data_IF_198300044192
#
_entry.id   IF_198300044192
#
_cell.length_a   1.000
_cell.length_b   1.000
_cell.length_c   1.000
_cell.angle_alpha   90.00
_cell.angle_beta   90.00
_cell.angle_gamma   90.00
#
_symmetry.space_group_name_H-M   'P 1'
#
loop_
_entity.id
_entity.type
_entity.pdbx_description
1 polymer ?
#
# COMPACT_ATOMS: atom_id res chain seq x y z
N UNK A 1 -20.12 -22.87 -5.49
CA UNK A 1 -18.90 -22.21 -4.56
C UNK A 1 -18.93 -20.24 -4.48
N UNK A 2 -19.03 -19.78 -3.79
CA UNK A 2 -19.60 -18.23 -3.66
C UNK A 2 -17.69 -17.83 -3.36
N UNK A 3 -17.42 -16.54 -3.68
CA UNK A 3 -16.44 -15.84 -3.83
C UNK A 3 -15.94 -15.97 -2.08
N UNK A 4 -16.94 -15.68 -1.15
CA UNK A 4 -17.21 -15.73 0.27
C UNK A 4 -16.56 -17.03 0.81
N UNK A 5 -17.32 -18.73 0.39
CA UNK A 5 -16.74 -20.13 0.70
C UNK A 5 -15.54 -20.77 0.26
N UNK A 6 -15.16 -19.44 -0.54
CA UNK A 6 -13.41 -20.28 -1.34
C UNK A 6 -12.47 -19.39 -0.46
N UNK A 7 -12.74 -17.98 -0.22
CA UNK A 7 -12.24 -17.52 0.57
C UNK A 7 -11.89 -18.46 1.97
N UNK A 8 -12.59 -18.53 2.67
CA UNK A 8 -12.68 -18.93 3.43
C UNK A 8 -12.28 -20.41 4.13
N UNK A 9 -12.36 -21.47 2.98
CA UNK A 9 -11.27 -22.65 2.84
C UNK A 9 -10.03 -22.61 2.00
N UNK A 10 -9.82 -21.42 1.92
CA UNK A 10 -8.85 -21.25 1.30
C UNK A 10 -7.18 -20.42 1.98
N UNK A 11 -7.51 -20.06 3.25
CA UNK A 11 -6.72 -19.51 4.24
C UNK A 11 -5.51 -20.31 4.48
N UNK A 12 -5.97 -21.43 4.87
CA UNK A 12 -4.87 -22.28 5.40
C UNK A 12 -3.79 -22.47 4.28
N UNK A 13 -3.84 -22.46 3.19
CA UNK A 13 -3.05 -22.78 1.78
C UNK A 13 -2.16 -21.34 1.78
N UNK A 14 -2.09 -19.90 2.20
CA UNK A 14 -1.05 -19.09 2.76
C UNK A 14 -0.49 -19.05 3.57
N UNK A 15 -0.62 -20.45 4.70
CA UNK A 15 -0.31 -20.12 6.09
C UNK A 15 1.23 -20.62 5.77
N UNK A 16 2.29 -20.60 6.32
CA UNK A 16 3.57 -20.41 6.21
C UNK A 16 4.13 -20.62 7.50
N UNK A 17 4.64 -21.79 7.75
CA UNK A 17 6.01 -21.80 9.33
C UNK A 17 7.25 -21.44 9.17
N UNK A 18 7.30 -21.55 7.52
CA UNK A 18 8.96 -21.19 7.62
C UNK A 18 9.04 -20.22 5.99
N UNK A 19 9.78 -19.52 5.69
CA UNK A 19 10.34 -19.11 4.50
C UNK A 19 10.53 -20.10 3.13
N UNK A 20 10.20 -20.16 1.96
CA UNK A 20 10.52 -21.04 0.96
C UNK A 20 11.84 -21.02 0.28
N UNK A 21 12.20 -19.09 -0.17
CA UNK A 21 13.81 -18.89 -0.38
C UNK A 21 14.80 -19.40 0.67
N UNK A 22 16.26 -20.15 -0.34
CA UNK A 22 17.58 -19.74 0.38
C UNK A 22 17.68 -18.04 1.52
N UNK A 23 17.53 -17.19 0.76
CA UNK A 23 17.31 -16.04 1.60
C UNK A 23 16.73 -15.19 2.10
N UNK A 24 15.41 -16.09 2.43
CA UNK A 24 14.47 -15.89 3.36
C UNK A 24 14.69 -15.92 4.86
N UNK A 25 13.91 -15.01 5.68
CA UNK A 25 14.51 -14.38 6.61
C UNK A 25 13.56 -15.28 7.90
N UNK A 26 13.92 -16.18 8.73
CA UNK A 26 12.90 -16.97 9.44
C UNK A 26 12.47 -16.18 10.54
N UNK A 27 11.17 -16.26 11.13
CA UNK A 27 9.90 -15.72 11.51
C UNK A 27 9.46 -16.01 12.64
N UNK A 28 9.58 -15.31 13.85
CA UNK A 28 8.79 -16.08 15.35
C UNK A 28 7.61 -16.87 15.31
N UNK A 29 6.79 -16.91 14.14
CA UNK A 29 5.42 -17.21 14.24
C UNK A 29 5.19 -17.66 12.87
N UNK A 30 3.80 -18.55 12.53
CA UNK A 30 3.82 -18.44 11.42
C UNK A 30 3.16 -17.69 10.94
N UNK A 31 3.12 -17.43 9.28
CA UNK A 31 2.41 -16.36 8.36
C UNK A 31 2.01 -16.43 7.40
N UNK A 32 1.20 -15.39 6.53
CA UNK A 32 0.14 -15.70 5.59
C UNK A 32 0.88 -15.17 4.19
N UNK A 33 1.43 -15.41 3.72
CA UNK A 33 2.10 -15.46 1.63
C UNK A 33 0.91 -14.63 1.43
N UNK A 34 1.04 -13.81 0.54
CA UNK A 34 0.02 -13.23 -0.68
C UNK A 34 -0.72 -14.14 -1.72
N UNK A 35 -0.16 -15.11 -1.85
CA UNK A 35 -0.46 -16.52 -2.75
C UNK A 35 -0.56 -17.68 -2.25
N UNK A 36 -1.56 -18.43 -2.28
CA UNK A 36 -1.54 -20.01 -2.13
C UNK A 36 -0.71 -20.61 -2.64
N UNK A 37 -0.21 -20.83 -3.72
CA UNK A 37 0.51 -21.21 -4.64
C UNK A 37 0.89 -19.96 -5.67
N UNK A 38 2.71 -19.94 -6.26
CA UNK A 38 3.21 -18.51 -7.26
C UNK A 38 4.33 -17.88 -6.76
N UNK A 39 4.34 -16.82 -7.02
CA UNK A 39 5.84 -16.54 -6.70
C UNK A 39 6.07 -15.63 -5.98
N UNK A 40 4.97 -15.21 -5.34
CA UNK A 40 4.51 -14.16 -3.84
C UNK A 40 4.42 -15.38 -3.04
N UNK A 41 5.17 -16.26 -2.66
CA UNK A 41 5.17 -17.65 -1.54
C UNK A 41 6.22 -17.02 -0.44
N UNK A 42 6.49 -15.51 -0.11
CA UNK A 42 7.50 -15.20 1.12
C UNK A 42 6.01 -14.07 2.24
N UNK A 43 6.92 -13.52 3.04
CA UNK A 43 6.22 -12.68 3.93
C UNK A 43 6.30 -10.84 3.42
N UNK A 44 5.44 -10.64 2.90
CA UNK A 44 5.73 -9.00 2.30
C UNK A 44 5.15 -8.06 3.22
N UNK A 45 5.43 -7.17 3.36
CA UNK A 45 4.79 -5.99 4.10
C UNK A 45 3.91 -5.13 4.16
N UNK A 46 3.29 -5.01 3.04
CA UNK A 46 1.68 -3.85 2.79
C UNK A 46 0.89 -4.89 2.00
N UNK A 47 1.12 -6.08 2.14
CA UNK A 47 0.36 -7.51 1.29
C UNK A 47 -0.31 -8.23 2.45
N UNK A 48 0.35 -8.04 3.71
CA UNK A 48 -0.27 -8.49 4.75
C UNK A 48 -1.12 -7.64 5.68
N UNK A 49 -0.84 -6.24 5.47
CA UNK A 49 -2.14 -5.61 5.89
C UNK A 49 -3.35 -5.79 5.11
N UNK A 50 -3.55 -6.01 3.92
CA UNK A 50 -4.97 -6.06 3.55
C UNK A 50 -5.25 -7.63 3.97
N UNK A 51 -4.30 -8.64 3.89
CA UNK A 51 -4.91 -10.13 3.76
C UNK A 51 -5.34 -10.05 5.36
N UNK A 52 -4.80 -9.06 6.71
CA UNK A 52 -5.52 -9.18 7.56
C UNK A 52 -6.79 -8.98 8.17
N UNK A 53 -6.74 -8.08 6.73
CA UNK A 53 -8.56 -7.22 7.06
C UNK A 53 -9.80 -8.57 6.81
N UNK A 54 -8.95 -9.51 5.58
CA UNK A 54 -9.68 -10.95 5.57
C UNK A 54 -9.97 -12.13 6.40
N UNK A 55 -8.92 -11.97 7.05
CA UNK A 55 -8.41 -13.39 8.42
C UNK A 55 -9.31 -12.06 9.14
N UNK A 56 -9.57 -11.18 10.03
CA UNK A 56 -9.94 -10.74 10.58
C UNK A 56 -11.45 -10.47 10.51
N UNK A 57 -12.06 -10.57 9.17
CA UNK A 57 -13.46 -10.14 9.13
C UNK A 57 -13.92 -12.04 8.72
N UNK A 58 -12.99 -13.14 8.56
CA UNK A 58 -13.38 -14.50 8.95
C UNK A 58 -12.99 -15.24 9.54
N UNK A 59 -13.15 -14.29 11.19
CA UNK A 59 -12.22 -14.42 12.60
C UNK A 59 -11.46 -15.06 13.22
N UNK A 60 -10.18 -15.39 12.03
CA UNK A 60 -8.66 -15.89 12.18
C UNK A 60 -7.27 -14.61 13.04
N UNK A 61 -8.17 -14.36 14.00
CA UNK A 61 -7.39 -13.30 14.95
C UNK A 61 -6.34 -13.75 15.15
N UNK A 62 -5.53 -14.93 15.31
CA UNK A 62 -4.67 -15.39 15.67
C UNK A 62 -3.78 -15.09 14.70
N UNK A 63 -4.04 -15.61 13.53
CA UNK A 63 -3.31 -15.37 12.19
C UNK A 63 -2.87 -14.14 11.90
N UNK A 64 -3.80 -13.33 12.07
CA UNK A 64 -3.61 -11.45 11.93
C UNK A 64 -2.87 -11.39 13.26
N UNK A 65 -2.51 -11.59 14.21
CA UNK A 65 -2.14 -11.10 15.19
C UNK A 65 -0.39 -11.77 14.91
N UNK A 66 -0.25 -13.07 14.46
CA UNK A 66 1.20 -13.78 14.42
C UNK A 66 1.65 -12.58 13.06
N UNK A 67 0.78 -12.27 12.32
CA UNK A 67 1.25 -11.78 10.99
C UNK A 67 2.13 -10.04 11.36
N UNK A 68 1.29 -9.41 12.66
CA UNK A 68 1.62 -8.35 13.15
C UNK A 68 2.88 -8.36 14.14
N UNK A 69 2.81 -9.37 15.03
CA UNK A 69 4.00 -9.90 16.25
C UNK A 69 5.30 -9.99 15.21
N UNK A 70 5.00 -10.83 13.67
CA UNK A 70 6.25 -10.92 12.60
C UNK A 70 7.31 -9.67 12.53
N UNK A 71 6.09 -8.68 11.88
CA UNK A 71 6.49 -7.18 11.82
C UNK A 71 6.93 -7.13 12.84
N UNK A 72 6.92 -6.59 13.92
CA UNK A 72 7.24 -6.10 15.05
C UNK A 72 8.92 -6.48 15.29
N UNK A 73 9.18 -8.04 15.07
CA UNK A 73 9.59 -8.35 15.27
C UNK A 73 11.20 -8.24 14.42
N UNK A 74 11.04 -8.09 12.35
CA UNK A 74 11.65 -7.19 11.62
C UNK A 74 11.61 -6.10 12.12
N UNK A 75 10.76 -5.13 12.75
CA UNK A 75 11.08 -4.10 12.91
C UNK A 75 12.35 -3.37 14.05
N UNK A 76 12.33 -4.91 14.96
CA UNK A 76 13.11 -4.84 16.31
C UNK A 76 14.41 -4.91 15.80
N UNK A 77 15.04 -5.73 14.87
CA UNK A 77 15.91 -6.65 14.18
C UNK A 77 16.28 -5.11 13.55
N UNK A 78 15.48 -4.66 12.45
CA UNK A 78 16.19 -3.58 11.44
C UNK A 78 16.10 -2.34 11.80
N UNK A 79 15.21 -1.98 12.43
CA UNK A 79 14.85 -0.29 12.87
C UNK A 79 13.82 -0.21 11.76
N UNK A 80 13.33 -0.54 10.94
CA UNK A 80 11.94 -0.70 9.87
C UNK A 80 11.73 -2.19 9.76
N UNK A 81 10.23 -2.12 8.79
CA UNK A 81 10.04 -2.98 8.16
C UNK A 81 10.28 -3.16 7.03
N UNK A 82 11.12 -4.13 6.39
CA UNK A 82 11.59 -4.53 4.84
C UNK A 82 10.75 -4.50 4.16
N UNK A 83 10.85 -4.71 2.84
CA UNK A 83 9.98 -4.57 2.00
C UNK A 83 9.16 -6.41 1.82
N UNK A 84 10.21 -7.67 2.49
CA UNK A 84 9.64 -8.43 2.87
C UNK A 84 10.94 -8.99 3.52
N UNK A 85 10.52 -10.23 3.84
CA UNK A 85 10.96 -10.75 4.96
C UNK A 85 12.28 -12.02 4.28
N UNK A 86 12.75 -11.27 3.29
CA UNK A 86 13.98 -11.82 2.62
C UNK A 86 15.25 -10.41 2.18
N UNK A 87 16.57 -11.30 2.33
CA UNK A 87 18.00 -10.58 2.94
C UNK A 87 17.98 -9.90 1.52
N UNK A 88 17.58 -10.06 0.01
CA UNK A 88 18.03 -9.18 -1.00
C UNK A 88 16.72 -7.95 -1.10
N UNK A 89 15.98 -8.14 -0.32
CA UNK A 89 15.01 -6.55 0.14
C UNK A 89 15.10 -6.30 1.24
N UNK A 90 16.25 -6.18 2.20
CA UNK A 90 16.81 -5.39 3.15
C UNK A 90 16.88 -3.74 3.04
N UNK A 91 17.10 -3.71 1.47
CA UNK A 91 17.84 -2.29 0.93
C UNK A 91 16.48 -1.07 0.72
N UNK A 92 15.22 -1.66 1.12
CA UNK A 92 13.79 -0.84 1.09
C UNK A 92 12.64 -1.51 1.93
N UNK A 93 12.11 -0.58 2.21
CA UNK A 93 10.53 -0.86 3.00
C UNK A 93 9.44 -1.13 2.13
N UNK A 94 8.37 -0.67 2.45
CA UNK A 94 7.04 -0.32 1.49
C UNK A 94 6.33 0.93 2.03
N UNK A 95 4.97 0.93 1.57
CA UNK A 95 4.15 1.88 2.38
C UNK A 95 3.73 1.84 3.85
N UNK A 96 4.46 2.56 4.78
CA UNK A 96 4.30 2.03 6.08
C UNK A 96 2.27 2.12 6.93
N UNK A 97 1.81 0.80 6.43
CA UNK A 97 0.93 -0.21 7.21
C UNK A 97 0.45 -0.70 8.36
N UNK A 98 2.13 -0.19 9.13
CA UNK A 98 2.01 -1.29 10.39
C UNK A 98 1.15 -0.84 11.30
N UNK A 99 0.96 0.57 11.35
CA UNK A 99 -0.11 1.56 12.43
C UNK A 99 -1.52 0.85 11.76
N UNK A 100 -2.42 0.91 10.58
CA UNK A 100 -2.93 0.11 10.55
C UNK A 100 -3.65 -0.99 10.95
N UNK A 101 -2.35 -1.84 10.58
CA UNK A 101 -2.63 -3.54 11.33
C UNK A 101 -2.66 -3.11 12.79
N UNK A 102 -1.81 -2.66 13.35
CA UNK A 102 -2.16 -2.20 14.76
C UNK A 102 -3.02 -2.16 15.44
N UNK A 103 -3.38 -0.65 15.08
CA UNK A 103 -5.05 -0.65 15.39
C UNK A 103 -6.09 -1.54 15.26
N UNK A 104 -5.71 -2.08 13.89
CA UNK A 104 -6.93 -3.37 13.81
C UNK A 104 -6.75 -4.78 14.62
N UNK A 105 -5.71 -5.13 14.90
CA UNK A 105 -5.04 -5.97 15.86
C UNK A 105 -5.30 -5.66 17.31
N UNK A 106 -5.27 -4.53 17.84
CA UNK A 106 -5.19 -4.26 19.40
C UNK A 106 -6.41 -4.85 20.32
N UNK A 107 -7.72 -4.57 19.58
CA UNK A 107 -8.62 -5.95 20.70
C UNK A 107 -8.41 -6.92 20.92
N UNK A 108 -7.13 -7.66 20.17
CA UNK A 108 -6.60 -8.68 20.20
C UNK A 108 -5.76 -9.73 20.59
N UNK A 109 -5.03 -8.77 20.98
CA UNK A 109 -3.55 -8.46 21.71
C UNK A 109 -3.65 -8.47 23.08
N UNK A 110 -2.71 -9.40 23.36
CA UNK A 110 -2.52 -9.07 25.29
C UNK A 110 -1.93 -7.96 25.71
N UNK A 111 -2.16 -7.55 27.04
CA UNK A 111 -0.91 -6.67 27.58
C UNK A 111 0.68 -6.34 26.65
N UNK A 112 1.40 -7.52 27.05
CA UNK A 112 2.86 -7.42 26.68
C UNK A 112 2.75 -7.06 25.03
N UNK A 113 1.88 -7.96 24.41
CA UNK A 113 2.09 -7.92 22.99
C UNK A 113 1.73 -6.40 22.59
N UNK A 114 0.56 -5.63 23.00
CA UNK A 114 0.43 -4.09 22.99
C UNK A 114 1.70 -3.51 23.20
N UNK A 115 2.43 -3.45 24.29
CA UNK A 115 3.42 -2.92 24.42
C UNK A 115 4.54 -3.22 23.53
N UNK A 116 4.92 -4.23 22.98
CA UNK A 116 5.73 -4.83 21.92
C UNK A 116 5.36 -3.71 20.76
N UNK A 117 4.29 -4.00 20.31
CA UNK A 117 3.29 -3.52 18.94
C UNK A 117 3.74 -1.94 18.75
N UNK A 118 3.41 -1.52 20.16
CA UNK A 118 3.46 0.42 20.23
C UNK A 118 4.67 0.53 20.54
N UNK A 119 5.73 -0.41 21.16
CA UNK A 119 7.19 0.41 20.63
C UNK A 119 8.34 0.14 19.41
N UNK A 120 7.24 -1.21 18.38
CA UNK A 120 7.77 -1.05 17.26
C UNK A 120 7.68 -0.26 16.19
N UNK A 121 6.16 0.63 16.51
CA UNK A 121 5.46 1.34 15.53
C UNK A 121 6.32 3.21 16.24
N UNK A 122 6.67 2.77 17.32
CA UNK A 122 7.83 4.38 17.48
C UNK A 122 9.00 4.31 17.08
N UNK A 123 9.17 2.96 16.74
CA UNK A 123 10.67 2.43 15.82
C UNK A 123 10.75 2.60 14.48
N UNK A 124 9.59 2.22 13.78
CA UNK A 124 9.10 2.40 12.66
C UNK A 124 9.50 4.13 12.39
N UNK A 125 8.51 4.78 13.04
CA UNK A 125 8.00 5.95 12.57
C UNK A 125 9.62 6.81 12.74
N UNK A 126 10.52 6.33 13.23
CA UNK A 126 12.07 7.15 13.91
C UNK A 126 12.81 6.31 12.29
N UNK A 127 12.45 5.51 11.81
CA UNK A 127 12.99 5.53 10.44
C UNK A 127 12.70 6.29 9.56
N UNK A 128 11.45 6.39 9.14
CA UNK A 128 11.02 6.88 7.97
C UNK A 128 10.96 9.09 8.40
N UNK A 129 11.57 9.38 9.39
CA UNK A 129 11.68 10.80 10.13
C UNK A 129 13.34 11.12 9.76
N UNK A 130 14.32 10.16 9.93
CA UNK A 130 15.58 10.06 9.75
C UNK A 130 16.29 9.26 8.79
N UNK A 131 15.61 8.81 8.01
CA UNK A 131 16.17 7.90 6.53
C UNK A 131 15.24 8.00 4.99
N UNK A 132 14.44 9.13 5.43
CA UNK A 132 13.82 9.44 4.53
C UNK A 132 13.20 10.52 4.36
N UNK A 133 13.42 11.74 5.49
CA UNK A 133 13.03 13.14 5.27
C UNK A 133 13.74 13.74 4.53
N UNK A 134 12.76 14.88 3.79
CA UNK A 134 13.33 15.83 2.71
C UNK A 134 13.77 16.93 3.18
N UNK A 135 14.11 17.79 2.82
CA UNK A 135 14.57 18.89 3.56
C UNK A 135 13.23 20.28 3.70
N UNK A 136 12.46 19.52 3.28
CA UNK A 136 11.08 20.39 3.00
C UNK A 136 10.22 20.00 4.45
N UNK A 137 10.71 19.12 5.34
CA UNK A 137 9.75 18.30 6.53
C UNK A 137 9.09 16.99 5.87
N UNK A 138 8.63 16.90 4.66
CA UNK A 138 8.05 15.82 4.71
C UNK A 138 8.99 14.55 4.31
N UNK A 139 8.27 13.60 3.88
CA UNK A 139 9.00 12.24 3.81
C UNK A 139 8.95 12.06 2.23
N UNK A 140 10.21 10.86 1.65
CA UNK A 140 10.12 10.83 0.88
C UNK A 140 10.42 9.06 0.71
N UNK A 141 9.71 8.24 -0.69
CA UNK A 141 10.45 7.19 -0.74
C UNK A 141 12.00 7.12 -0.70
N UNK A 142 12.56 5.96 -0.96
CA UNK A 142 13.76 6.15 -1.18
C UNK A 142 14.27 4.07 -1.06
N UNK A 143 15.90 4.23 -1.03
CA UNK A 143 16.44 3.07 -0.80
C UNK A 143 17.87 2.95 0.31
N UNK A 144 18.73 1.67 0.26
CA UNK A 144 19.87 1.95 0.90
C UNK A 144 20.78 0.81 0.48
N UNK A 145 20.48 1.02 -1.00
CA UNK A 145 21.16 -0.08 -2.15
C UNK A 145 22.09 0.28 -2.25
N UNK A 146 23.43 -0.48 -2.99
CA UNK A 146 24.94 -0.64 -3.01
C UNK A 146 24.57 0.16 -4.66
N UNK A 147 25.54 0.37 -4.91
CA UNK A 147 25.78 0.53 -6.67
C UNK A 147 25.55 -0.46 -7.46
N UNK A 148 25.91 -1.49 -7.23
CA UNK A 148 25.60 -2.73 -8.15
C UNK A 148 24.43 -3.07 -8.08
N UNK A 149 23.18 -3.04 -6.89
CA UNK A 149 21.91 -3.73 -6.88
C UNK A 149 21.20 -2.65 -7.14
N UNK A 150 21.26 -0.98 -7.69
CA UNK A 150 20.61 0.04 -8.48
C UNK A 150 21.35 0.02 -9.74
N UNK A 151 22.43 -0.54 -10.28
CA UNK A 151 22.19 -0.97 -11.77
C UNK A 151 21.75 -1.83 -12.07
N UNK A 152 21.63 -3.37 -11.44
CA UNK A 152 20.87 -4.47 -11.70
C UNK A 152 19.03 -3.52 -11.89
N UNK A 153 18.91 -3.30 -10.72
CA UNK A 153 17.53 -2.43 -10.96
C UNK A 153 17.33 -1.80 -12.26
N UNK A 154 18.23 -0.89 -12.49
CA UNK A 154 17.91 -0.25 -13.89
C UNK A 154 17.92 -0.96 -14.90
N UNK A 155 18.56 -2.39 -15.04
CA UNK A 155 18.54 -3.02 -16.15
C UNK A 155 16.92 -3.72 -16.15
N UNK A 156 16.61 -4.38 -14.76
CA UNK A 156 15.23 -4.72 -14.84
C UNK A 156 14.04 -3.99 -15.11
N UNK A 157 14.50 -2.59 -14.62
CA UNK A 157 12.99 -2.01 -15.32
C UNK A 157 13.30 -1.57 -16.99
N UNK A 158 13.98 -1.61 -17.59
CA UNK A 158 14.18 -1.71 -18.83
C UNK A 158 13.75 -2.36 -19.42
N UNK A 159 14.20 -3.73 -18.85
CA UNK A 159 13.39 -5.08 -19.29
C UNK A 159 11.82 -5.43 -19.23
N UNK A 160 11.18 -4.65 -18.11
CA UNK A 160 9.81 -4.69 -17.19
C UNK A 160 8.92 -4.13 -18.42
N UNK A 161 9.73 -2.73 -18.53
CA UNK A 161 8.77 -1.91 -19.63
C UNK A 161 8.77 -1.74 -20.56
N UNK A 162 10.13 -2.69 -21.32
CA UNK A 162 10.58 -2.63 -22.88
C UNK A 162 10.67 -1.23 -23.27
N UNK A 163 11.55 -0.51 -22.50
CA UNK A 163 11.49 1.20 -22.84
C UNK A 163 13.54 1.41 -22.42
N UNK A 164 14.02 2.20 -22.98
CA UNK A 164 15.56 2.57 -22.71
C UNK A 164 14.89 3.78 -22.23
N UNK A 165 16.28 4.34 -21.08
CA UNK A 165 16.30 5.58 -20.53
C UNK A 165 17.23 6.16 -20.71
N UNK A 166 17.52 6.53 -22.37
CA UNK A 166 19.04 7.28 -22.52
C UNK A 166 19.14 8.47 -22.08
N UNK A 167 20.22 8.65 -21.56
CA UNK A 167 20.48 9.84 -21.24
C UNK A 167 20.72 10.25 -19.57
N UNK A 168 20.09 9.28 -18.92
CA UNK A 168 19.90 8.71 -17.52
C UNK A 168 20.90 8.69 -17.35
N UNK A 169 21.42 8.83 -15.96
CA UNK A 169 22.68 8.21 -15.00
C UNK A 169 22.18 6.94 -14.77
N UNK A 170 22.50 5.78 -14.90
CA UNK A 170 21.81 4.83 -14.22
C UNK A 170 21.94 4.09 -12.95
N UNK A 171 22.94 4.56 -12.28
CA UNK A 171 22.76 4.43 -10.90
C UNK A 171 21.83 5.54 -9.99
N UNK A 172 21.12 6.44 -11.08
CA UNK A 172 20.43 7.51 -10.48
C UNK A 172 19.35 6.87 -10.65
N UNK A 173 18.78 5.86 -11.93
CA UNK A 173 17.82 5.27 -12.36
C UNK A 173 17.19 4.32 -11.36
N UNK A 174 18.29 3.52 -11.34
CA UNK A 174 18.13 2.80 -10.47
C UNK A 174 17.83 2.32 -9.09
N UNK A 175 18.11 4.18 -8.69
CA UNK A 175 17.73 4.80 -7.38
C UNK A 175 16.43 4.73 -7.07
N UNK A 176 16.15 5.44 -8.02
CA UNK A 176 14.31 5.97 -8.39
C UNK A 176 13.65 4.88 -8.60
N UNK A 177 13.81 3.78 -9.46
CA UNK A 177 13.12 2.30 -9.44
C UNK A 177 13.04 1.87 -8.26
N UNK A 178 14.04 1.55 -7.08
CA UNK A 178 13.91 1.06 -5.82
C UNK A 178 13.34 2.02 -5.02
N UNK A 179 13.29 3.50 -5.22
CA UNK A 179 12.14 3.69 -4.47
C UNK A 179 11.05 3.72 -4.94
N UNK A 180 10.31 3.45 -6.17
CA UNK A 180 9.08 2.85 -6.64
C UNK A 180 8.81 2.03 -6.52
N UNK A 181 9.77 0.58 -6.30
CA UNK A 181 9.49 -0.22 -5.56
C UNK A 181 9.11 -0.40 -3.66
N UNK A 182 9.65 0.28 -3.18
CA UNK A 182 9.45 0.77 -1.61
C UNK A 182 8.23 1.32 -1.39
N UNK A 183 7.33 2.27 -2.66
CA UNK A 183 6.14 3.12 -2.71
C UNK A 183 4.92 1.93 -3.20
N UNK A 184 5.03 0.56 -3.13
CA UNK A 184 4.57 -0.66 -3.67
C UNK A 184 3.84 -0.47 -5.25
N UNK A 185 4.02 0.79 -5.76
CA UNK A 185 3.64 1.35 -6.89
C UNK A 185 4.93 0.97 -8.20
N UNK A 186 5.43 0.03 -8.29
CA UNK A 186 6.25 -0.71 -9.36
C UNK A 186 5.72 -1.18 -10.28
N UNK A 187 5.44 -0.77 -11.57
CA UNK A 187 5.70 0.77 -11.80
C UNK A 187 4.52 1.26 -12.17
N UNK A 188 4.82 2.92 -12.13
CA UNK A 188 3.44 3.71 -12.29
C UNK A 188 3.87 5.45 -13.01
N UNK A 189 2.43 6.07 -13.16
CA UNK A 189 2.52 7.24 -13.74
C UNK A 189 3.25 8.48 -13.27
N UNK A 190 2.82 7.83 -11.78
CA UNK A 190 2.83 8.89 -10.50
C UNK A 190 3.93 9.80 -10.60
N UNK A 191 4.98 9.37 -10.83
CA UNK A 191 5.97 9.98 -10.06
C UNK A 191 7.45 10.15 -11.32
N UNK A 192 6.90 9.53 -12.88
CA UNK A 192 7.61 9.62 -14.15
C UNK A 192 9.19 9.02 -13.91
N UNK A 193 9.30 7.87 -13.36
CA UNK A 193 10.65 7.32 -12.53
C UNK A 193 11.73 8.82 -12.03
N UNK A 194 11.14 9.26 -11.27
CA UNK A 194 11.90 10.02 -10.54
C UNK A 194 11.40 10.06 -8.84
N UNK A 195 10.98 9.13 -8.28
CA UNK A 195 10.23 8.93 -7.27
C UNK A 195 11.13 9.49 -6.03
N UNK A 196 12.31 9.83 -6.10
CA UNK A 196 13.03 10.15 -5.06
C UNK A 196 13.10 11.23 -4.85
N UNK A 197 12.38 12.53 -5.57
CA UNK A 197 12.64 13.94 -5.65
C UNK A 197 11.45 14.37 -5.02
N UNK A 198 9.75 13.60 -4.92
CA UNK A 198 8.57 13.57 -4.37
C UNK A 198 8.78 13.56 -2.79
N UNK A 199 7.39 14.64 -2.66
CA UNK A 199 7.10 13.88 -1.34
C UNK A 199 5.39 13.31 -1.95
N UNK A 200 5.43 12.16 -1.44
CA UNK A 200 4.20 11.18 -2.05
C UNK A 200 3.29 11.69 -1.13
N UNK A 201 2.08 11.61 -1.82
CA UNK A 201 0.54 11.70 -0.45
C UNK A 201 0.44 11.14 -0.31
N UNK A 202 0.47 9.87 -0.51
CA UNK A 202 0.43 8.61 0.08
C UNK A 202 0.95 8.25 1.45
N UNK A 203 2.35 8.47 1.28
CA UNK A 203 3.50 8.05 2.58
C UNK A 203 3.39 9.22 3.53
N UNK A 204 2.75 10.40 3.14
CA UNK A 204 2.37 11.66 4.12
C UNK A 204 1.82 11.20 4.83
N UNK A 205 0.46 10.95 3.99
CA UNK A 205 -1.09 10.70 4.55
C UNK A 205 -0.85 9.54 5.82
N UNK A 206 -0.01 8.80 5.79
CA UNK A 206 0.34 7.43 6.22
C UNK A 206 1.12 7.59 7.67
N UNK A 207 1.88 8.68 7.42
CA UNK A 207 2.84 9.17 8.57
C UNK A 207 2.21 10.07 9.48
N UNK A 208 1.24 10.93 9.00
CA UNK A 208 0.32 11.76 9.58
C UNK A 208 -1.18 10.90 10.67
N UNK A 209 -0.99 9.81 9.91
CA UNK A 209 -1.86 8.71 10.65
C UNK A 209 -1.20 8.15 11.87
N UNK A 210 0.40 7.68 11.33
CA UNK A 210 1.22 7.55 12.77
C UNK A 210 1.43 8.27 13.54
N UNK A 211 1.61 9.67 13.67
CA UNK A 211 1.87 10.86 14.67
C UNK A 211 0.32 10.79 15.46
N UNK A 212 -1.15 10.61 14.75
CA UNK A 212 -2.03 10.84 15.57
C UNK A 212 -2.00 9.18 16.66
N UNK A 213 -1.71 8.39 16.04
CA UNK A 213 -1.70 6.65 17.01
C UNK A 213 -0.70 7.36 18.04
N UNK A 214 0.63 7.45 18.04
CA UNK A 214 1.23 7.29 18.76
C UNK A 214 1.03 8.98 19.59
N UNK A 215 0.76 10.00 19.71
CA UNK A 215 0.00 11.23 20.67
C UNK A 215 -0.77 9.67 21.24
N UNK A 216 -1.66 9.19 21.02
CA UNK A 216 -3.07 8.30 21.54
C UNK A 216 -1.90 7.47 22.52
N UNK A 217 -1.19 6.69 21.85
CA UNK A 217 -0.62 5.17 22.21
C UNK A 217 0.55 5.84 23.09
N UNK A 218 0.80 7.30 23.43
CA UNK A 218 2.48 7.55 24.14
C UNK A 218 2.03 8.98 25.39
N UNK A 219 1.12 9.00 25.99
CA UNK A 219 0.55 10.01 26.57
C UNK A 219 1.41 10.85 27.00
N UNK A 220 2.51 10.41 27.25
CA UNK A 220 3.63 11.31 28.03
C UNK A 220 4.65 12.15 26.76
N UNK A 221 4.45 11.61 25.15
CA UNK A 221 4.23 12.42 24.26
C UNK A 221 3.68 12.99 23.02
N UNK A 222 2.78 12.88 23.55
CA UNK A 222 1.09 13.52 22.89
C UNK A 222 1.46 14.49 22.91
N UNK A 223 2.17 15.74 23.30
CA UNK A 223 2.06 16.95 22.68
C UNK A 223 3.09 17.34 21.54
N UNK A 224 4.24 16.20 21.45
CA UNK A 224 5.26 15.91 20.19
C UNK A 224 4.58 15.61 18.97
N UNK A 225 3.85 14.56 18.88
CA UNK A 225 2.99 13.48 18.11
C UNK A 225 2.29 14.57 17.36
N UNK A 226 1.48 15.27 18.30
CA UNK A 226 0.42 16.09 17.51
C UNK A 226 0.59 17.51 17.17
N UNK A 227 1.81 18.13 17.45
CA UNK A 227 2.24 19.41 17.04
C UNK A 227 3.00 18.78 15.87
N UNK A 228 3.70 17.70 15.53
CA UNK A 228 4.50 16.82 14.29
C UNK A 228 3.00 16.73 13.50
N UNK A 229 2.34 16.35 13.80
CA UNK A 229 1.03 16.16 12.57
C UNK A 229 0.23 17.38 12.10
N UNK A 230 0.44 18.19 12.66
CA UNK A 230 -0.27 19.61 12.31
C UNK A 230 0.97 20.28 11.78
N UNK A 231 2.49 19.96 11.43
CA UNK A 231 2.99 20.82 10.57
C UNK A 231 3.26 19.83 9.59
N UNK A 232 3.23 18.62 9.59
CA UNK A 232 2.56 17.66 8.42
C UNK A 232 1.70 18.26 7.22
N UNK A 233 0.62 18.44 8.49
CA UNK A 233 -0.57 19.07 7.64
C UNK A 233 -0.37 20.35 6.95
N UNK A 234 0.21 21.01 7.34
CA UNK A 234 0.33 22.28 6.78
C UNK A 234 1.36 22.32 5.70
N UNK A 235 2.38 21.64 5.84
CA UNK A 235 3.27 21.10 4.86
C UNK A 235 3.23 20.79 3.70
N UNK A 236 1.92 19.56 3.67
CA UNK A 236 1.32 19.12 2.90
C UNK A 236 0.52 20.12 1.76
N UNK A 237 -0.23 20.82 2.70
CA UNK A 237 -1.02 22.08 2.26
C UNK A 237 -0.17 23.30 1.35
N UNK A 238 1.22 23.14 1.77
CA UNK A 238 2.02 24.25 1.38
C UNK A 238 2.42 23.81 0.11
N UNK A 239 2.81 22.25 0.08
CA UNK A 239 3.52 21.85 -0.89
C UNK A 239 2.82 20.77 -2.14
N UNK A 240 2.02 20.32 -1.33
CA UNK A 240 1.24 18.89 -2.16
C UNK A 240 -0.09 19.19 -2.35
N UNK A 241 -0.78 20.76 -2.89
CA UNK A 241 -2.02 21.25 -3.03
C UNK A 241 -1.95 21.96 -4.08
N UNK A 242 -2.92 20.82 -5.32
CA UNK A 242 -2.67 21.78 -6.61
C UNK A 242 -3.51 22.86 -7.10
N UNK A 243 -4.33 23.36 -5.81
CA UNK A 243 -5.64 24.17 -5.60
C UNK A 243 -7.18 23.29 -6.12
N UNK A 244 -6.79 22.47 -6.03
CA UNK A 244 -8.28 21.71 -6.32
C UNK A 244 -8.17 19.89 -4.80
N UNK A 245 -7.44 19.50 -4.85
CA UNK A 245 -6.95 18.32 -3.98
C UNK A 245 -5.17 18.20 -3.43
N UNK A 246 -4.83 17.53 -2.43
CA UNK A 246 -3.92 17.28 -2.30
C UNK A 246 -3.32 15.94 -3.50
N UNK A 247 -1.85 16.21 -3.74
CA UNK A 247 -1.36 15.28 -4.72
C UNK A 247 -0.05 15.17 -4.73
N UNK A 248 0.73 13.99 -5.08
CA UNK A 248 2.11 14.21 -4.88
C UNK A 248 3.27 15.47 -5.54
N UNK A 249 4.10 15.83 -4.92
CA UNK A 249 4.84 17.11 -5.19
C UNK A 249 6.10 16.88 -5.33
N UNK A 250 7.19 17.43 -6.20
CA UNK A 250 8.53 17.97 -6.01
C UNK A 250 8.57 19.24 -4.84
N UNK A 251 8.66 19.28 -3.74
CA UNK A 251 8.63 20.54 -3.08
C UNK A 251 9.38 21.50 -3.58
N UNK A 252 9.08 22.63 -3.47
CA UNK A 252 9.11 23.79 -4.18
C UNK A 252 9.01 23.65 -5.89
N UNK A 253 8.76 22.39 -6.15
CA UNK A 253 8.21 22.58 -7.93
C UNK A 253 6.80 22.55 -7.80
N UNK A 254 6.34 22.20 -9.09
CA UNK A 254 4.96 22.05 -9.56
C UNK A 254 4.14 20.85 -8.94
N UNK A 255 3.39 20.52 -8.05
CA UNK A 255 2.84 19.27 -7.85
C UNK A 255 2.13 18.15 -8.98
N UNK A 256 2.35 17.11 -9.02
CA UNK A 256 2.19 15.99 -10.33
C UNK A 256 0.73 16.56 -10.87
N UNK A 257 0.66 16.25 -12.65
CA UNK A 257 -0.47 16.37 -12.94
C UNK A 257 -1.77 14.73 -13.07
N UNK A 258 -0.91 14.17 -12.59
CA UNK A 258 -1.39 12.75 -12.66
C UNK A 258 -2.25 12.42 -11.62
N UNK A 259 -3.72 12.14 -11.47
CA UNK A 259 -4.52 12.37 -10.50
C UNK A 259 -4.08 10.57 -10.11
N UNK A 260 -3.85 10.47 -9.21
CA UNK A 260 -4.08 8.68 -8.56
C UNK A 260 -4.49 8.34 -7.64
N UNK A 261 -4.87 7.13 -6.81
CA UNK A 261 -5.75 6.88 -5.91
C UNK A 261 -5.18 6.71 -4.52
N UNK A 262 -4.23 7.27 -4.76
CA UNK A 262 -2.72 7.80 -3.55
C UNK A 262 -3.23 9.19 -2.91
N UNK A 263 -4.25 9.90 -3.91
CA UNK A 263 -5.06 11.20 -3.58
C UNK A 263 -5.99 11.00 -2.56
N UNK A 264 -6.83 9.61 -2.56
CA UNK A 264 -7.67 9.45 -1.48
C UNK A 264 -7.26 9.33 -0.25
N UNK A 265 -6.46 8.80 0.60
CA UNK A 265 -5.09 8.70 1.40
C UNK A 265 -5.81 9.76 2.44
N UNK A 266 -5.26 11.14 1.96
CA UNK A 266 -5.69 12.36 3.04
C UNK A 266 -6.70 12.16 3.78
N UNK A 267 -7.66 11.74 3.01
CA UNK A 267 -9.31 11.66 3.49
C UNK A 267 -9.22 10.12 4.25
N UNK A 268 -8.54 9.12 3.75
CA UNK A 268 -8.74 7.64 4.72
C UNK A 268 -8.33 8.06 5.41
N UNK A 269 -7.55 8.95 6.01
CA UNK A 269 -6.84 9.16 7.68
C UNK A 269 -7.19 10.15 8.05
N UNK A 270 -8.04 10.53 7.66
CA UNK A 270 -8.67 12.09 8.50
C UNK A 270 -7.96 13.26 8.54
N UNK A 271 -6.85 13.49 7.37
CA UNK A 271 -6.01 14.65 7.40
C UNK A 271 -7.16 15.73 6.78
N UNK A 272 -7.69 15.08 5.73
CA UNK A 272 -8.68 16.48 4.90
C UNK A 272 -10.11 15.74 4.73
N UNK A 273 -11.16 16.56 4.82
CA UNK A 273 -12.68 16.34 5.48
C UNK A 273 -13.39 17.08 3.58
N UNK A 274 -12.49 17.75 3.00
CA UNK A 274 -13.09 18.00 1.43
C UNK A 274 -13.85 17.38 0.65
N UNK A 275 -15.52 17.08 0.94
CA UNK A 275 -15.74 16.15 -0.18
C UNK A 275 -15.93 16.54 -1.71
N UNK A 276 -15.47 17.85 -1.86
CA UNK A 276 -15.33 18.03 -3.36
C UNK A 276 -14.31 17.67 -4.06
N UNK A 277 -13.10 17.91 -3.33
CA UNK A 277 -12.02 17.35 -3.30
C UNK A 277 -11.73 15.73 -3.91
N UNK A 278 -12.31 15.21 -2.78
CA UNK A 278 -12.55 13.48 -2.83
C UNK A 278 -13.15 13.34 -3.83
N UNK A 279 -14.08 13.50 -4.43
CA UNK A 279 -15.45 13.50 -5.24
C UNK A 279 -14.58 14.05 -7.13
N UNK A 280 -14.02 14.74 -6.49
CA UNK A 280 -13.17 15.37 -8.21
C UNK A 280 -12.19 14.10 -8.29
N UNK A 281 -11.14 13.69 -7.08
CA UNK A 281 -10.27 12.28 -7.20
C UNK A 281 -10.80 11.29 -8.22
N UNK A 282 -12.56 10.98 -7.16
CA UNK A 282 -12.86 9.63 -7.70
C UNK A 282 -13.69 9.72 -8.83
N UNK A 283 -13.93 10.85 -9.39
CA UNK A 283 -14.57 10.78 -10.83
C UNK A 283 -13.64 10.54 -11.74
N UNK A 284 -12.41 10.71 -11.57
CA UNK A 284 -11.30 10.91 -12.08
C UNK A 284 -10.62 9.37 -13.12
N UNK A 285 -10.81 8.32 -11.52
CA UNK A 285 -10.15 7.32 -11.69
C UNK A 285 -11.26 6.16 -11.41
N UNK A 286 -12.86 6.49 -11.04
CA UNK A 286 -13.82 5.49 -11.66
C UNK A 286 -14.25 5.14 -13.08
N UNK A 287 -14.46 3.87 -13.33
CA UNK A 287 -15.05 3.32 -14.81
C UNK A 287 -16.11 2.40 -13.90
N UNK A 288 -16.55 1.82 -15.42
CA UNK A 288 -17.63 0.81 -15.05
C UNK A 288 -17.23 -0.27 -14.21
N UNK A 289 -16.64 -1.42 -14.16
CA UNK A 289 -16.02 -2.02 -13.01
C UNK A 289 -15.31 -1.89 -11.62
N UNK A 290 -14.99 -0.62 -11.41
CA UNK A 290 -14.42 -0.55 -10.56
C UNK A 290 -13.45 1.74 -10.54
N UNK A 291 -12.37 0.84 -9.82
CA UNK A 291 -11.38 2.45 -9.55
C UNK A 291 -10.08 2.21 -10.02
N UNK A 292 -9.63 2.92 -11.43
CA UNK A 292 -8.15 2.72 -11.40
C UNK A 292 -7.36 2.94 -10.93
N UNK A 293 -5.91 2.50 -11.02
CA UNK A 293 -4.76 3.23 -10.26
C UNK A 293 -4.60 4.54 -10.09
N UNK A 294 -4.57 4.84 -11.62
CA UNK A 294 -4.42 6.47 -11.87
C UNK A 294 -5.61 6.54 -13.12
N UNK A 295 -5.58 7.96 -13.51
CA UNK A 295 -6.27 8.24 -14.68
C UNK A 295 -5.32 8.29 -15.74
N UNK A 296 -6.12 8.11 -17.11
CA UNK A 296 -5.33 7.57 -18.32
C UNK A 296 -4.28 8.80 -18.42
N UNK A 297 -3.15 8.66 -18.91
CA UNK A 297 -2.12 9.57 -19.40
C UNK A 297 -1.49 9.24 -20.24
N UNK A 298 -0.95 10.23 -21.39
CA UNK A 298 -0.58 10.32 -22.79
C UNK A 298 1.00 9.37 -22.42
N UNK A 299 1.46 9.61 -21.39
CA UNK A 299 2.17 8.61 -21.92
C UNK A 299 2.52 7.34 -22.10
N UNK A 300 3.61 6.84 -23.47
CA UNK A 300 3.35 5.55 -23.99
C UNK A 300 4.15 4.93 -23.05
N UNK A 301 4.58 5.04 -22.09
CA UNK A 301 5.08 3.71 -21.07
C UNK A 301 3.97 2.77 -20.34
N UNK A 302 3.51 1.37 -20.38
CA UNK A 302 2.66 0.72 -19.96
C UNK A 302 2.96 0.15 -18.87
N UNK A 303 2.46 1.57 -17.58
CA UNK A 303 2.29 0.98 -16.28
C UNK A 303 1.52 0.04 -15.35
N UNK A 304 2.33 -1.11 -14.72
CA UNK A 304 0.89 -1.95 -14.20
C UNK A 304 0.18 -1.29 -13.03
N UNK A 305 0.69 -0.58 -12.54
CA UNK A 305 0.24 1.03 -11.45
C UNK A 305 -0.87 1.77 -11.55
N UNK A 306 -0.91 1.91 -13.22
CA UNK A 306 -1.60 2.60 -14.23
C UNK A 306 -3.02 2.26 -14.68
N UNK A 307 -3.38 3.36 -15.61
CA UNK A 307 -5.17 3.13 -16.14
C UNK A 307 -4.72 1.73 -17.17
N UNK A 308 -5.67 0.92 -17.26
CA UNK A 308 -6.93 0.84 -16.72
C UNK A 308 -7.05 -0.45 -15.28
N UNK A 309 -5.75 -0.83 -14.80
CA UNK A 309 -5.32 -1.66 -13.67
C UNK A 309 -6.40 -1.15 -12.19
N UNK A 310 -7.06 -1.73 -11.62
CA UNK A 310 -7.58 -1.85 -10.33
C UNK A 310 -6.85 -2.97 -9.41
N UNK A 311 -6.32 -2.03 -8.16
CA UNK A 311 -5.78 -2.93 -7.58
C UNK A 311 -6.59 -3.00 -6.10
N UNK A 312 -6.82 -4.27 -5.64
CA UNK A 312 -7.41 -4.22 -4.14
C UNK A 312 -7.46 -3.35 -2.85
N UNK A 313 -6.04 -2.60 -2.39
CA UNK A 313 -5.49 -1.96 -2.13
C UNK A 313 -6.01 -0.46 -2.18
N UNK A 314 -6.02 0.07 -3.62
CA UNK A 314 -6.20 1.42 -4.05
C UNK A 314 -8.00 1.41 -3.48
N UNK A 315 -8.53 0.38 -4.23
CA UNK A 315 -10.18 -0.04 -4.04
C UNK A 315 -10.51 -0.05 -2.62
N UNK A 316 -9.47 -0.21 -1.80
CA UNK A 316 -9.76 0.27 0.08
C UNK A 316 -9.74 1.31 0.18
N UNK A 317 -8.57 1.98 -0.55
CA UNK A 317 -7.92 3.62 0.61
C UNK A 317 -9.37 3.91 0.01
N UNK A 318 -9.59 4.07 -1.41
CA UNK A 318 -11.18 5.12 -2.10
C UNK A 318 -12.50 4.84 -0.59
N UNK A 319 -12.61 3.81 -0.93
CA UNK A 319 -13.51 3.49 -0.03
C UNK A 319 -13.80 3.82 1.16
N UNK A 320 -12.49 3.52 1.83
CA UNK A 320 -12.29 4.28 3.62
C UNK A 320 -12.24 5.04 3.46
N UNK A 321 -11.99 6.25 2.36
CA UNK A 321 -11.53 7.60 2.26
C UNK A 321 -13.53 8.57 2.05
N UNK A 322 -13.82 7.40 1.34
CA UNK A 322 -15.39 8.09 1.30
C UNK A 322 -16.31 7.63 2.30
N UNK A 323 -16.23 6.75 3.15
CA UNK A 323 -16.46 6.39 4.40
C UNK A 323 -16.41 7.18 5.38
N UNK A 324 -15.24 7.60 5.30
CA UNK A 324 -14.28 8.82 6.52
C UNK A 324 -15.10 10.25 6.51
N UNK A 325 -15.73 10.80 5.05
CA UNK A 325 -16.04 11.76 4.81
C UNK A 325 -17.58 11.76 4.59
N UNK A 326 -18.28 10.39 4.90
CA UNK A 326 -19.59 10.50 4.92
C UNK A 326 -19.94 10.56 3.68
N UNK A 327 -19.24 10.00 2.54
CA UNK A 327 -20.39 9.64 0.93
C UNK A 327 -20.44 8.63 1.32
N UNK A 328 -21.36 7.47 1.95
CA UNK A 328 -21.64 6.67 1.81
C UNK A 328 -22.56 5.70 0.75
N UNK A 329 -23.01 6.90 0.00
CA UNK A 329 -23.81 6.18 -1.39
C UNK A 329 -23.18 5.75 -2.22
N UNK A 330 -21.52 6.22 -2.30
CA UNK A 330 -20.47 6.20 -2.86
C UNK A 330 -19.48 5.55 -2.66
N UNK A 331 -19.75 5.08 -1.19
CA UNK A 331 -18.61 4.09 -0.99
C UNK A 331 -19.30 2.83 -1.30
N UNK A 332 -20.41 2.69 -1.07
CA UNK A 332 -21.36 1.20 -1.56
C UNK A 332 -21.42 1.14 -3.25
N UNK A 333 -21.26 2.37 -3.41
CA UNK A 333 -21.18 1.88 -5.21
C UNK A 333 -19.78 2.04 -5.91
N UNK A 334 -19.14 2.33 -4.77
CA UNK A 334 -17.72 1.54 -5.62
C UNK A 334 -17.34 0.19 -4.84
N UNK A 335 -17.82 -0.11 -3.67
CA UNK A 335 -17.38 -1.15 -3.20
C UNK A 335 -18.52 -2.70 -3.93
N UNK A 336 -19.45 -2.26 -4.67
CA UNK A 336 -20.56 -3.13 -5.00
C UNK A 336 -19.96 -3.47 -6.73
N UNK A 337 -19.23 -2.51 -7.17
CA UNK A 337 -18.46 -2.65 -8.44
C UNK A 337 -17.53 -3.28 -8.16
N UNK A 338 -16.58 -3.37 -7.30
CA UNK A 338 -15.20 -3.92 -6.96
C UNK A 338 -15.55 -5.50 -6.60
N UNK A 339 -16.84 -5.92 -5.93
CA UNK A 339 -17.60 -7.20 -5.53
C UNK A 339 -18.06 -7.84 -6.43
N UNK A 340 -18.59 -6.93 -7.57
CA UNK A 340 -19.25 -7.30 -8.80
C UNK A 340 -17.88 -8.24 -9.58
N UNK A 341 -17.19 -7.18 -9.71
CA UNK A 341 -16.06 -7.61 -10.27
C UNK A 341 -15.41 -8.98 -10.26
N UNK A 342 -15.15 -8.65 -9.13
CA UNK A 342 -14.26 -10.42 -8.29
C UNK A 342 -15.12 -11.56 -8.87
N UNK A 343 -16.09 -11.26 -8.65
CA UNK A 343 -17.41 -12.51 -8.07
C UNK A 343 -17.74 -13.05 -9.83
N UNK A 344 -17.89 -11.56 -10.79
CA UNK A 344 -17.53 -12.45 -11.65
C UNK A 344 -16.60 -12.64 -12.57
N UNK A 345 -15.47 -12.42 -12.47
CA UNK A 345 -14.34 -13.56 -12.75
C UNK A 345 -13.81 -14.22 -12.08
N UNK A 346 -14.23 -14.24 -10.45
CA UNK A 346 -14.14 -15.89 -10.09
C UNK A 346 -15.44 -17.18 -10.46
N UNK A 347 -16.28 -16.65 -11.20
CA UNK A 347 -17.25 -17.11 -11.98
C UNK A 347 -16.92 -17.87 -13.07
N UNK A 348 -16.00 -17.40 -14.12
CA UNK A 348 -15.29 -17.32 -14.80
C UNK A 348 -13.95 -18.00 -14.93
N UNK A 349 -13.23 -18.11 -14.18
CA UNK A 349 -11.81 -18.62 -13.89
C UNK A 349 -11.85 -19.83 -12.45
N UNK A 350 -12.62 -19.41 -11.79
CA UNK A 350 -12.70 -20.13 -10.51
C UNK A 350 -11.15 -19.77 -9.99
N UNK A 351 -10.78 -18.33 -9.85
CA UNK A 351 -9.54 -17.82 -9.18
C UNK A 351 -9.67 -16.94 -8.81
N UNK A 352 -9.07 -16.35 -7.81
CA UNK A 352 -8.73 -14.72 -7.63
C UNK A 352 -7.41 -14.46 -8.18
N UNK A 353 -7.32 -13.21 -8.64
CA UNK A 353 -6.22 -12.79 -9.39
C UNK A 353 -5.84 -11.33 -8.41
N UNK A 354 -4.54 -10.88 -9.21
CA UNK A 354 -3.63 -9.98 -8.31
C UNK A 354 -4.33 -8.83 -8.36
N UNK A 355 -4.93 -7.93 -9.79
CA UNK A 355 -5.65 -7.10 -10.10
C UNK A 355 -6.76 -6.98 -11.22
N UNK A 356 -7.38 -6.61 -11.43
CA UNK A 356 -8.65 -6.57 -12.22
C UNK A 356 -8.11 -5.23 -13.55
N UNK A 357 -9.08 -5.43 -14.26
CA UNK A 357 -9.63 -4.29 -15.74
C UNK A 357 -10.48 -3.09 -14.64
N UNK A 358 -10.29 -2.02 -14.94
CA UNK A 358 -11.42 -1.13 -14.09
C UNK A 358 -12.22 -1.07 -14.80
N UNK A 359 -12.13 -0.72 -16.62
CA UNK A 359 -12.76 -0.59 -17.80
C UNK A 359 -13.70 -1.46 -18.07
N UNK A 360 -13.01 -2.62 -18.27
CA UNK A 360 -13.49 -3.97 -18.94
C UNK A 360 -14.21 -5.01 -18.10
N UNK A 361 -13.94 -4.96 -17.01
CA UNK A 361 -13.62 -5.86 -15.98
C UNK A 361 -13.21 -7.03 -16.04
N UNK A 362 -13.23 -8.31 -15.12
CA UNK A 362 -12.43 -9.09 -15.54
C UNK A 362 -10.79 -9.14 -15.31
N UNK A 363 -10.21 -10.34 -15.51
CA UNK A 363 -8.61 -9.99 -15.58
C UNK A 363 -7.60 -8.94 -15.92
N UNK A 364 -6.92 -8.43 -15.13
CA UNK A 364 -6.32 -7.27 -15.75
C UNK A 364 -5.52 -7.53 -17.37
N UNK A 365 -5.38 -6.78 -17.94
CA UNK A 365 -5.08 -6.72 -19.70
C UNK A 365 -3.44 -5.69 -19.82
N UNK A 366 -3.41 -4.99 -18.71
CA UNK A 366 -1.92 -4.57 -18.66
C UNK A 366 -1.36 -4.83 -17.46
N UNK A 367 -0.07 -5.85 -18.25
CA UNK A 367 1.08 -6.71 -16.85
C UNK A 367 2.47 -6.45 -17.58
N UNK A 368 3.37 -6.49 -16.66
CA UNK A 368 4.68 -6.54 -16.85
C UNK A 368 5.62 -7.72 -16.63
N UNK A 369 4.46 -8.35 -16.24
CA UNK A 369 4.91 -10.01 -15.83
C UNK A 369 3.52 -10.75 -15.88
N UNK A 370 3.34 -11.95 -16.20
CA UNK A 370 2.30 -13.58 -16.02
C UNK A 370 1.59 -12.65 -14.64
N UNK A 371 0.94 -12.57 -14.68
CA UNK A 371 -0.81 -11.89 -13.77
C UNK A 371 -0.96 -13.59 -13.09
N UNK A 372 -0.69 -13.36 -11.74
CA UNK A 372 -0.51 -14.34 -10.62
C UNK A 372 -1.88 -14.57 -10.18
N UNK A 373 -2.15 -15.71 -9.85
CA UNK A 373 -3.61 -15.92 -8.50
C UNK A 373 -2.97 -15.55 -6.81
N UNK A 374 -4.15 -14.77 -6.90
CA UNK A 374 -3.28 -13.77 -5.11
C UNK A 374 -4.54 -14.06 -4.44
N UNK A 375 -4.83 -14.86 -3.46
CA UNK A 375 -5.39 -14.72 -2.06
C UNK A 375 -5.09 -13.49 -1.32
N UNK A 376 -4.16 -13.09 -0.87
CA UNK A 376 -3.63 -11.90 -0.06
C UNK A 376 -5.26 -10.34 0.30
N UNK A 377 -4.37 -10.22 -0.62
CA UNK A 377 -5.26 -8.72 -0.66
C UNK A 377 -6.53 -8.73 -1.51
N UNK A 378 -6.32 -9.65 -2.87
CA UNK A 378 -7.84 -9.39 -3.16
C UNK A 378 -9.00 -10.12 -2.52
N UNK A 379 -8.77 -11.54 -1.29
CA UNK A 379 -9.64 -11.98 -1.01
C UNK A 379 -9.52 -11.31 0.41
N UNK A 380 -8.67 -10.31 1.15
CA UNK A 380 -9.05 -9.40 2.33
C UNK A 380 -9.78 -8.39 2.09
N UNK A 381 -9.80 -7.45 0.71
CA UNK A 381 -10.73 -6.45 1.05
C UNK A 381 -11.94 -6.49 0.25
N UNK A 382 -11.53 -8.00 -0.45
CA UNK A 382 -13.19 -8.38 -0.54
C UNK A 382 -14.06 -8.44 0.51
N UNK A 383 -13.34 -9.80 1.47
CA UNK A 383 -14.61 -9.78 2.78
C UNK A 383 -14.39 -8.74 3.13
N UNK A 384 -13.63 -7.56 3.83
CA UNK A 384 -13.60 -6.28 4.64
C UNK A 384 -14.92 -5.58 4.22
N UNK A 385 -14.86 -4.92 2.75
CA UNK A 385 -15.99 -4.82 1.90
C UNK A 385 -17.06 -5.44 1.67
N UNK A 386 -17.71 -6.59 1.54
CA UNK A 386 -18.11 -7.27 1.95
C UNK A 386 -19.22 -7.68 2.76
N UNK A 387 -18.46 -7.29 4.31
CA UNK A 387 -19.05 -7.60 5.36
C UNK A 387 -19.23 -5.84 6.24
N UNK A 388 -18.53 -5.03 5.75
CA UNK A 388 -18.78 -4.01 5.72
C UNK A 388 -20.79 -3.54 4.82
N UNK A 389 -20.90 -3.88 3.38
CA UNK A 389 -21.92 -3.60 2.99
C UNK A 389 -23.04 -4.73 3.44
N UNK A 390 -23.04 -5.39 4.39
CA UNK A 390 -23.89 -6.42 4.82
C UNK A 390 -24.50 -6.39 6.27
N UNK A 391 -23.81 -5.47 7.02
CA UNK A 391 -24.31 -5.12 8.08
C UNK A 391 -25.34 -3.96 8.60
#
# INVERSE_FOLDING_TARGET
MTVRQYIRNSWDKSLRTRGHRPDGIALPYPYNSPCAEGIFDEFYYWDTCFTNKGLIADGKYEDALHNVLNMAYLIDRYGYMPNAAVTGMLNRSQPPLFGVMVRDIMPYAGTQEKQALIGALEREYRFWMSRRLLPSGLNRYGNSADREARLLMADEAERRLSRSFDGVDRETLGGHILAECESGWDFSPRFGFHCMDYAPIDLNSLLYLYEQMLADYLPDKRGEFLSAAAQRKERLYKYCFDGTKLTDAIPGGTPTKVTSAACALPFAVGLSDDRGALLSVVRRLEHGHGIAACEKTDDSAVCQWGYPNMWAPLVWFVYCALVNVGLLDDSVRIGQKYLSTVEQSFGDTGKLWEKYDAVCGGKATVNEYTETEMLGWTAGVYNAIYDELNQ
#
